data_IF_970008083699
#
_entry.id   IF_970008083699
#
_cell.length_a   1.000
_cell.length_b   1.000
_cell.length_c   1.000
_cell.angle_alpha   90.00
_cell.angle_beta   90.00
_cell.angle_gamma   90.00
#
_symmetry.space_group_name_H-M   'P 1'
#
loop_
_entity.id
_entity.type
_entity.pdbx_description
1 polymer ?
#
# COMPACT_ATOMS: atom_id res chain seq x y z
N UNK A 1 -3.38 16.89 19.03
CA UNK A 1 -1.79 16.90 19.59
C UNK A 1 -1.72 15.21 19.27
N UNK A 2 -0.61 14.76 18.37
CA UNK A 2 0.19 13.91 18.00
C UNK A 2 1.60 13.62 18.42
N UNK A 3 2.30 12.47 19.82
CA UNK A 3 3.46 12.74 20.65
C UNK A 3 4.24 12.32 18.94
N UNK A 4 3.96 11.38 18.34
CA UNK A 4 5.26 11.47 17.13
C UNK A 4 5.48 12.09 15.92
N UNK A 5 4.80 13.69 15.92
CA UNK A 5 4.98 14.48 15.57
C UNK A 5 6.34 15.46 16.95
N UNK A 6 5.71 15.28 17.80
CA UNK A 6 6.91 16.14 18.73
C UNK A 6 7.97 15.47 19.46
N UNK A 7 8.08 14.58 19.14
CA UNK A 7 9.28 13.55 19.41
C UNK A 7 10.04 13.19 18.10
N UNK A 8 10.18 13.60 16.91
CA UNK A 8 10.97 13.72 15.67
C UNK A 8 11.19 11.92 15.05
N UNK A 9 10.14 10.99 15.46
CA UNK A 9 10.37 10.03 15.57
C UNK A 9 9.52 9.88 13.52
N UNK A 10 10.16 9.25 13.14
CA UNK A 10 9.72 9.17 11.59
C UNK A 10 8.65 8.13 11.27
N UNK A 11 7.10 8.72 10.82
CA UNK A 11 6.32 7.69 11.28
C UNK A 11 5.08 7.26 9.76
N UNK A 12 5.76 6.35 9.34
CA UNK A 12 6.24 5.30 8.78
C UNK A 12 4.32 5.01 8.59
N UNK A 13 3.43 5.16 9.77
CA UNK A 13 1.90 4.69 9.65
C UNK A 13 1.14 5.78 9.39
N UNK A 14 1.46 7.35 9.25
CA UNK A 14 1.21 8.70 9.31
C UNK A 14 1.61 9.52 8.61
N UNK A 15 2.18 9.00 7.35
CA UNK A 15 2.43 10.57 6.27
C UNK A 15 1.94 11.27 6.12
N UNK A 16 2.47 12.52 5.76
CA UNK A 16 1.20 13.68 5.26
C UNK A 16 0.61 13.30 4.00
N UNK A 17 1.27 12.61 3.16
CA UNK A 17 0.76 12.16 2.02
C UNK A 17 1.24 11.37 1.42
N UNK A 18 0.79 10.65 0.37
CA UNK A 18 1.00 9.63 -0.40
C UNK A 18 1.90 9.26 -1.22
N UNK A 19 2.70 10.14 -1.42
CA UNK A 19 4.03 10.12 -1.98
C UNK A 19 5.48 10.20 -1.48
N UNK A 20 5.38 10.43 -0.39
CA UNK A 20 5.86 10.54 1.30
C UNK A 20 5.85 9.16 1.96
N UNK A 21 4.32 8.37 1.79
CA UNK A 21 4.21 7.18 1.73
C UNK A 21 5.00 5.96 0.93
N UNK A 22 4.82 6.38 -0.48
CA UNK A 22 5.47 5.68 -1.20
C UNK A 22 7.16 5.52 -1.18
N UNK A 23 7.83 6.62 -0.93
CA UNK A 23 9.27 7.41 -0.62
C UNK A 23 9.46 6.18 1.04
N UNK A 24 9.11 5.69 1.57
CA UNK A 24 8.97 4.96 2.72
C UNK A 24 9.10 3.28 2.48
N UNK A 25 8.27 2.98 1.11
CA UNK A 25 7.99 1.69 0.69
C UNK A 25 6.49 1.21 1.97
N UNK A 26 5.72 1.82 2.23
CA UNK A 26 4.60 1.68 3.34
C UNK A 26 3.57 1.92 2.45
N UNK A 27 3.66 2.74 1.18
CA UNK A 27 2.04 2.67 0.25
C UNK A 27 2.94 2.12 -0.83
N UNK A 28 1.34 0.98 -1.68
CA UNK A 28 1.54 1.06 -3.24
C UNK A 28 0.08 1.50 -3.72
N UNK A 29 0.41 2.28 -4.58
CA UNK A 29 -1.07 2.85 -5.29
C UNK A 29 -0.74 3.18 -6.68
N UNK A 30 -1.67 2.77 -7.61
CA UNK A 30 -1.03 2.95 -9.22
C UNK A 30 -2.49 2.19 -9.76
N UNK A 31 -2.32 1.93 -11.17
CA UNK A 31 -2.61 0.96 -11.90
C UNK A 31 -2.44 -0.68 -11.23
N UNK A 32 -3.62 -1.81 -11.47
CA UNK A 32 -3.17 -2.89 -11.38
C UNK A 32 -1.71 -3.41 -11.86
N UNK A 33 -1.33 -2.66 -13.07
CA UNK A 33 -0.10 -2.99 -13.35
C UNK A 33 0.98 -2.69 -12.62
N UNK A 34 0.96 -1.42 -12.64
CA UNK A 34 1.92 -0.90 -11.84
C UNK A 34 2.05 -1.10 -10.10
N UNK A 35 0.76 -1.70 -9.70
CA UNK A 35 0.91 -2.01 -8.12
C UNK A 35 0.94 -3.88 -8.12
N UNK A 36 1.07 -4.53 -9.47
CA UNK A 36 1.73 -6.11 -9.52
C UNK A 36 3.61 -6.31 -9.30
N UNK A 37 3.81 -5.06 -10.30
CA UNK A 37 5.34 -4.40 -10.67
C UNK A 37 5.92 -4.46 -9.27
N UNK A 38 5.11 -3.43 -8.34
CA UNK A 38 5.96 -3.13 -7.18
C UNK A 38 5.67 -4.27 -5.64
N UNK A 39 4.73 -5.09 -5.96
CA UNK A 39 5.10 -6.62 -5.09
C UNK A 39 5.82 -7.62 -5.71
N UNK A 40 6.04 -7.45 -6.89
CA UNK A 40 6.72 -8.54 -7.63
C UNK A 40 8.45 -7.96 -6.80
N UNK A 41 8.91 -6.82 -7.08
CA UNK A 41 10.18 -6.39 -7.11
C UNK A 41 9.57 -6.12 -4.86
N UNK A 42 9.10 -6.07 -4.46
CA UNK A 42 9.08 -5.95 -3.14
C UNK A 42 8.93 -7.56 -2.39
N UNK A 43 8.53 -8.67 -2.94
CA UNK A 43 8.88 -9.95 -2.92
C UNK A 43 9.94 -10.38 -2.86
N UNK A 44 10.71 -10.11 -4.56
CA UNK A 44 12.29 -10.16 -4.83
C UNK A 44 13.49 -9.25 -4.03
N UNK A 45 13.06 -8.38 -3.19
CA UNK A 45 14.15 -7.61 -2.31
C UNK A 45 14.07 -8.26 -1.45
N UNK A 46 12.62 -8.38 -0.54
CA UNK A 46 12.43 -8.78 0.79
C UNK A 46 12.69 -10.40 1.18
N UNK A 47 12.50 -10.99 0.30
CA UNK A 47 12.41 -12.60 0.32
C UNK A 47 11.20 -12.52 1.28
N UNK A 48 10.01 -12.00 1.03
CA UNK A 48 8.89 -12.36 1.76
C UNK A 48 8.55 -13.18 0.66
N UNK A 49 6.88 -13.90 1.06
CA UNK A 49 5.98 -14.52 0.00
C UNK A 49 4.85 -14.41 0.47
N UNK A 50 4.23 -13.31 0.99
CA UNK A 50 3.30 -12.78 1.85
C UNK A 50 2.88 -11.29 1.97
N UNK A 51 1.87 -10.42 1.89
CA UNK A 51 1.86 -9.07 2.39
C UNK A 51 0.27 -9.17 2.85
N UNK A 52 0.32 -7.93 3.62
CA UNK A 52 -0.81 -7.61 4.56
C UNK A 52 -1.27 -5.89 3.52
N UNK A 53 -2.60 -6.22 3.26
CA UNK A 53 -2.93 -4.78 3.00
C UNK A 53 -4.03 -4.20 3.35
N UNK A 54 -4.50 -2.97 2.87
CA UNK A 54 -5.36 -2.46 3.44
C UNK A 54 -6.13 -1.18 2.08
N UNK A 55 -7.29 -1.38 1.99
CA UNK A 55 -8.25 -0.95 0.89
C UNK A 55 -8.78 -0.06 1.15
N UNK A 56 -9.19 0.14 2.56
CA UNK A 56 -9.95 1.20 3.11
C UNK A 56 -8.75 1.91 3.96
N UNK A 57 -8.69 3.10 3.42
CA UNK A 57 -7.17 4.08 3.62
C UNK A 57 -7.91 5.39 3.49
N UNK A 58 -7.59 6.72 4.66
CA UNK A 58 -7.93 8.15 4.46
C UNK A 58 -9.57 7.91 4.10
N UNK A 59 -9.61 8.68 3.05
CA UNK A 59 -11.42 9.26 2.89
C UNK A 59 -11.79 8.42 1.56
N UNK A 60 -11.26 7.53 1.43
CA UNK A 60 -12.06 6.28 0.46
C UNK A 60 -13.56 6.26 0.86
N UNK A 61 -14.44 6.05 0.00
CA UNK A 61 -15.70 5.38 0.30
C UNK A 61 -15.87 3.88 0.09
N UNK A 62 -16.70 3.80 0.51
CA UNK A 62 -16.89 2.14 0.49
C UNK A 62 -16.43 1.30 -1.02
N UNK A 63 -17.02 2.24 -1.79
CA UNK A 63 -17.70 1.97 -3.13
C UNK A 63 -16.11 1.64 -3.78
N UNK A 64 -15.30 2.86 -3.43
CA UNK A 64 -14.00 3.18 -4.28
C UNK A 64 -12.92 2.03 -3.37
N UNK A 65 -13.14 1.62 -2.06
CA UNK A 65 -12.88 0.74 -1.63
C UNK A 65 -12.87 -0.76 -1.48
N UNK A 66 -13.87 -1.03 -2.05
CA UNK A 66 -14.42 -2.24 -2.49
C UNK A 66 -14.11 -2.72 -4.01
N UNK A 67 -13.85 -1.47 -5.31
CA UNK A 67 -13.43 -1.59 -6.73
C UNK A 67 -11.29 -1.65 -6.20
N UNK A 68 -11.00 -1.05 -5.68
CA UNK A 68 -9.89 -1.37 -5.46
C UNK A 68 -9.51 -2.92 -5.13
N UNK A 69 -10.39 -3.42 -3.95
CA UNK A 69 -10.25 -4.74 -3.43
C UNK A 69 -10.92 -5.73 -4.94
N UNK A 70 -11.45 -5.30 -5.94
CA UNK A 70 -11.98 -6.03 -6.68
C UNK A 70 -10.84 -6.20 -8.11
N UNK A 71 -10.44 -5.06 -8.38
CA UNK A 71 -9.16 -5.15 -9.22
C UNK A 71 -7.56 -5.72 -8.62
N UNK A 72 -7.56 -6.08 -8.15
CA UNK A 72 -6.63 -6.37 -6.81
C UNK A 72 -6.82 -7.95 -6.90
N UNK A 73 -7.99 -8.26 -6.92
CA UNK A 73 -8.79 -9.86 -6.44
C UNK A 73 -8.32 -10.05 -8.62
N UNK A 74 -8.69 -9.31 -9.06
CA UNK A 74 -9.00 -10.09 -10.50
C UNK A 74 -7.71 -9.95 -11.16
N UNK A 75 -7.28 -8.69 -10.62
CA UNK A 75 -5.63 -8.66 -11.99
C UNK A 75 -4.67 -8.79 -11.47
N UNK A 76 -4.38 -8.84 -9.75
CA UNK A 76 -3.23 -9.05 -9.27
C UNK A 76 -2.80 -10.44 -8.93
N UNK A 77 -3.96 -10.86 -7.78
CA UNK A 77 -3.96 -11.76 -7.63
C UNK A 77 -3.25 -13.29 -7.83
N UNK A 78 -4.03 -13.45 -9.35
CA UNK A 78 -3.75 -14.59 -10.11
C UNK A 78 -2.72 -14.82 -10.75
N UNK A 79 -1.17 -13.31 -10.77
CA UNK A 79 -0.69 -13.84 -10.79
C UNK A 79 0.56 -14.20 -9.82
N UNK A 80 0.21 -14.92 -8.53
CA UNK A 80 1.10 -14.71 -7.34
C UNK A 80 0.30 -16.32 -7.07
N UNK A 81 1.36 -17.09 -6.27
CA UNK A 81 0.69 -18.39 -6.26
C UNK A 81 1.15 -19.21 -4.17
#
# INVERSE_FOLDING_TARGET
MKLWRDFNSINTLFTPDIDEAKSYNVAISGSPETVRAEIERYFAESGTDYIVLAFCWGSLSQDQSNRSLELFTDQIMPHFK
#
